data_IF_814426085736
#
_entry.id   IF_814426085736
#
_cell.length_a   1.000
_cell.length_b   1.000
_cell.length_c   1.000
_cell.angle_alpha   90.00
_cell.angle_beta   90.00
_cell.angle_gamma   90.00
#
_symmetry.space_group_name_H-M   'P 1'
#
loop_
_entity.id
_entity.type
_entity.pdbx_description
1 polymer ?
#
# COMPACT_ATOMS: atom_id res chain seq x y z
N UNK A 1 12.92 17.09 3.62
CA UNK A 1 12.74 16.57 4.16
C UNK A 1 13.96 16.15 4.84
N UNK A 2 14.95 16.09 6.16
CA UNK A 2 15.36 14.96 6.79
C UNK A 2 15.12 13.87 6.39
N UNK A 3 15.85 12.81 5.21
CA UNK A 3 15.79 11.30 5.76
C UNK A 3 16.47 10.73 6.61
N UNK A 4 15.85 9.40 7.12
CA UNK A 4 16.95 8.46 8.36
C UNK A 4 18.29 7.72 7.45
N UNK A 5 19.17 7.96 7.68
CA UNK A 5 20.43 6.84 6.87
C UNK A 5 20.07 5.33 7.62
N UNK A 6 19.79 4.33 5.86
CA UNK A 6 19.83 3.22 6.37
C UNK A 6 21.29 2.54 5.79
N UNK A 7 21.82 1.29 5.88
CA UNK A 7 22.50 0.64 5.10
C UNK A 7 22.18 -0.25 4.10
N UNK A 8 22.49 -0.50 2.85
CA UNK A 8 21.69 -1.25 2.02
C UNK A 8 22.72 -2.11 1.01
N UNK A 9 22.30 -3.28 0.98
CA UNK A 9 23.82 -4.13 0.67
C UNK A 9 23.26 -3.84 -0.85
N UNK A 10 24.14 -3.66 -2.14
CA UNK A 10 23.75 -3.57 -3.94
C UNK A 10 25.35 -3.59 -4.17
N UNK A 11 24.91 -3.95 -5.67
CA UNK A 11 25.95 -4.44 -6.39
C UNK A 11 27.45 -3.47 -6.02
N UNK A 12 28.27 -3.80 -6.23
CA UNK A 12 29.72 -3.09 -5.73
C UNK A 12 29.57 -1.97 -7.16
N UNK A 13 29.25 -2.19 -8.17
CA UNK A 13 29.45 -1.10 -9.32
C UNK A 13 27.94 0.51 -9.44
N UNK A 14 27.24 -0.32 -8.62
CA UNK A 14 26.09 0.45 -8.24
C UNK A 14 26.66 1.69 -6.90
N UNK A 15 26.97 0.59 -6.15
CA UNK A 15 27.43 1.38 -4.66
C UNK A 15 29.05 2.72 -5.37
N UNK A 16 29.95 1.51 -6.33
CA UNK A 16 30.62 3.02 -6.69
C UNK A 16 30.46 4.43 -7.99
N UNK A 17 28.78 4.00 -8.20
CA UNK A 17 28.42 4.91 -9.30
C UNK A 17 27.65 5.64 -8.26
N UNK A 18 27.04 5.62 -7.07
CA UNK A 18 26.19 6.02 -6.32
C UNK A 18 27.56 7.06 -5.42
N UNK A 19 28.41 6.83 -5.14
CA UNK A 19 29.66 7.00 -4.41
C UNK A 19 30.00 8.42 -5.50
N UNK A 20 30.48 8.08 -7.08
CA UNK A 20 30.60 9.18 -7.93
C UNK A 20 29.99 10.01 -8.22
N UNK A 21 28.72 10.33 -8.12
CA UNK A 21 27.72 11.17 -8.52
C UNK A 21 27.72 12.51 -7.70
N UNK A 22 27.85 13.82 -7.98
CA UNK A 22 27.36 15.16 -7.28
C UNK A 22 26.41 14.97 -6.27
N UNK A 23 25.99 15.62 -5.88
CA UNK A 23 25.19 15.71 -4.46
C UNK A 23 24.07 15.75 -4.77
N UNK A 24 23.35 16.17 -5.95
CA UNK A 24 22.07 16.76 -6.59
C UNK A 24 22.10 15.37 -6.90
N UNK A 25 22.57 14.62 -7.67
CA UNK A 25 22.15 13.40 -8.37
C UNK A 25 22.00 12.41 -6.76
N UNK A 26 22.92 12.58 -5.72
CA UNK A 26 22.48 11.49 -4.83
C UNK A 26 21.40 11.98 -4.12
N UNK A 27 21.11 13.20 -3.67
CA UNK A 27 19.75 13.48 -3.48
C UNK A 27 18.38 12.67 -4.25
N UNK A 28 18.78 12.73 -6.04
CA UNK A 28 17.64 12.52 -6.74
C UNK A 28 17.13 11.06 -6.44
N UNK A 29 18.38 10.27 -6.11
CA UNK A 29 18.76 8.72 -6.22
C UNK A 29 18.22 8.41 -4.28
N UNK A 30 18.46 8.91 -3.69
CA UNK A 30 17.83 8.92 -2.30
C UNK A 30 16.45 9.25 -2.23
N UNK A 31 15.89 10.15 -3.21
CA UNK A 31 14.60 10.50 -2.97
C UNK A 31 13.69 9.18 -3.60
N UNK A 32 14.28 8.43 -5.31
CA UNK A 32 13.76 7.43 -5.92
C UNK A 32 14.33 6.38 -4.91
N UNK A 33 14.91 5.25 -4.05
CA UNK A 33 15.03 5.03 -3.22
C UNK A 33 14.38 4.75 -2.36
N UNK A 34 13.64 5.47 -2.08
CA UNK A 34 13.12 6.26 -0.57
C UNK A 34 11.22 5.42 -1.04
N UNK A 35 11.28 5.96 -2.24
CA UNK A 35 9.69 6.04 -3.33
C UNK A 35 9.35 4.48 -3.17
N UNK A 36 10.87 3.79 -3.88
CA UNK A 36 10.64 2.17 -3.63
C UNK A 36 10.34 1.32 -2.52
N UNK A 37 11.17 1.87 -1.59
CA UNK A 37 11.36 1.10 -0.75
C UNK A 37 10.08 1.29 0.57
N UNK A 38 9.30 2.51 0.30
CA UNK A 38 8.06 2.69 0.61
C UNK A 38 7.26 1.91 0.03
N UNK A 39 6.66 1.53 -1.16
CA UNK A 39 5.82 1.37 -2.24
C UNK A 39 6.62 -0.30 -1.94
N UNK A 40 7.03 -0.62 -2.03
CA UNK A 40 7.55 -1.89 -1.58
C UNK A 40 7.29 -2.88 -0.49
N UNK A 41 7.19 -1.87 1.22
CA UNK A 41 7.11 -2.04 2.12
C UNK A 41 5.65 -1.91 2.83
N UNK A 42 4.54 -1.13 1.21
CA UNK A 42 3.42 -0.22 1.54
C UNK A 42 2.57 -2.05 2.12
N UNK A 43 2.24 -2.40 2.92
CA UNK A 43 1.52 -3.25 2.94
C UNK A 43 0.00 -3.31 1.83
N UNK A 44 -0.10 -3.72 0.70
CA UNK A 44 -1.72 -4.14 0.21
C UNK A 44 -2.48 -4.74 1.21
N UNK A 45 -2.59 -3.99 1.86
CA UNK A 45 -4.04 -4.50 2.32
C UNK A 45 -4.75 -5.44 1.37
N UNK A 46 -4.77 -6.74 1.71
CA UNK A 46 -5.72 -7.97 0.42
C UNK A 46 -6.68 -7.07 0.05
N UNK A 47 -7.32 -7.48 -1.19
CA UNK A 47 -8.54 -6.93 -1.18
C UNK A 47 -9.89 -7.68 -0.60
N UNK A 48 -8.98 -8.92 0.35
CA UNK A 48 -9.98 -9.93 0.90
C UNK A 48 -10.06 -8.68 2.94
N UNK A 49 -8.80 -8.31 3.29
CA UNK A 49 -9.15 -7.61 4.46
C UNK A 49 -9.46 -6.35 4.52
N UNK A 50 -9.61 -5.56 2.57
CA UNK A 50 -9.95 -4.52 2.95
C UNK A 50 -11.44 -4.60 3.15
N UNK A 51 -12.46 -5.44 2.05
CA UNK A 51 -13.54 -6.17 2.23
C UNK A 51 -13.85 -6.75 3.73
N UNK A 52 -12.98 -7.55 4.31
CA UNK A 52 -13.27 -7.55 5.60
C UNK A 52 -13.77 -6.65 6.65
N UNK A 53 -12.92 -5.49 6.39
CA UNK A 53 -13.25 -4.58 7.15
C UNK A 53 -14.36 -3.43 6.61
N UNK A 54 -14.61 -3.20 5.48
CA UNK A 54 -15.85 -3.21 5.23
C UNK A 54 -16.78 -3.53 5.86
N UNK A 55 -17.21 -4.96 5.67
CA UNK A 55 -18.20 -5.90 6.23
C UNK A 55 -18.22 -5.93 7.40
N UNK A 56 -17.37 -5.65 8.49
CA UNK A 56 -17.28 -5.63 9.88
C UNK A 56 -18.03 -3.85 10.03
N UNK A 57 -17.55 -2.74 9.43
CA UNK A 57 -17.97 -0.98 9.60
C UNK A 57 -19.33 -1.59 9.19
N UNK A 58 -20.13 -2.43 8.34
CA UNK A 58 -21.37 -2.08 7.82
C UNK A 58 -22.53 -3.12 8.81
N UNK A 59 -21.78 -4.00 9.42
CA UNK A 59 -22.36 -4.93 10.75
C UNK A 59 -22.57 -3.76 11.82
N UNK A 60 -21.31 -3.34 12.62
CA UNK A 60 -21.66 -1.92 13.49
C UNK A 60 -22.57 -0.96 13.33
N UNK A 61 -22.87 -0.98 11.95
CA UNK A 61 -23.85 0.34 11.54
C UNK A 61 -25.09 0.00 10.94
N UNK A 62 -25.04 -1.04 11.23
CA UNK A 62 -26.77 -1.86 11.01
C UNK A 62 -27.16 -2.68 10.16
N UNK A 63 -26.15 -2.75 9.17
CA UNK A 63 -26.47 -3.63 7.74
C UNK A 63 -26.04 -5.09 8.57
N UNK A 64 -26.89 -5.78 9.28
CA UNK A 64 -26.97 -6.90 9.77
C UNK A 64 -27.29 -8.15 8.42
N UNK A 65 -27.20 -9.57 8.83
CA UNK A 65 -27.07 -10.38 7.45
C UNK A 65 -27.94 -10.64 6.83
N UNK A 66 -29.05 -10.41 7.71
CA UNK A 66 -30.93 -10.35 7.34
C UNK A 66 -31.36 -9.18 6.52
N UNK A 67 -31.25 -8.30 7.16
CA UNK A 67 -30.96 -6.54 6.65
C UNK A 67 -30.24 -7.06 4.52
N UNK A 68 -29.48 -7.30 4.75
CA UNK A 68 -28.80 -7.34 3.46
C UNK A 68 -29.23 -8.98 2.70
N UNK A 69 -29.56 -9.93 3.30
CA UNK A 69 -30.35 -10.92 2.60
C UNK A 69 -31.93 -10.22 2.16
N UNK A 70 -32.24 -10.07 2.70
CA UNK A 70 -33.30 -9.10 2.38
C UNK A 70 -33.31 -7.99 0.94
N UNK A 71 -32.62 -6.95 0.88
CA UNK A 71 -31.85 -6.18 0.43
C UNK A 71 -31.79 -6.78 -1.33
N UNK A 72 -30.71 -8.08 -1.17
CA UNK A 72 -30.50 -8.98 -2.74
C UNK A 72 -31.79 -9.59 -2.95
N UNK A 73 -32.60 -10.24 -1.92
CA UNK A 73 -33.51 -10.79 -2.91
C UNK A 73 -34.41 -10.44 -3.59
N UNK A 74 -34.59 -9.09 -2.84
CA UNK A 74 -35.34 -7.72 -3.73
C UNK A 74 -35.18 -7.40 -5.41
N UNK A 75 -34.08 -7.48 -5.47
CA UNK A 75 -32.81 -7.12 -6.90
C UNK A 75 -33.41 -8.84 -7.63
N UNK A 76 -33.20 -9.76 -7.06
CA UNK A 76 -33.44 -11.16 -8.23
C UNK A 76 -35.34 -11.12 -8.43
N UNK A 77 -36.46 -10.51 -7.68
CA UNK A 77 -37.31 -10.41 -7.69
C UNK A 77 -38.23 -9.78 -9.21
N UNK A 78 -36.85 -8.77 -9.52
CA UNK A 78 -37.64 -8.37 -11.14
C UNK A 78 -36.79 -9.35 -12.08
N UNK A 79 -38.01 -10.76 -12.50
CA UNK A 79 -37.75 -11.26 -13.42
C UNK A 79 -38.68 -11.39 -13.91
#
# INVERSE_FOLDING_TARGET
MPGEPITVVVDPEVANAYRSASDDERRKLDLLVSLRLRDATRSKESLKEVMRQVSKNAQERGLTPEILQSSLTQDDAEC
#
